data_IF_105620738385
#
_entry.id   IF_105620738385
#
_cell.length_a   1.000
_cell.length_b   1.000
_cell.length_c   1.000
_cell.angle_alpha   90.00
_cell.angle_beta   90.00
_cell.angle_gamma   90.00
#
_symmetry.space_group_name_H-M   'P 1'
#
loop_
_entity.id
_entity.type
_entity.pdbx_description
1 polymer ?
#
# COMPACT_ATOMS: atom_id res chain seq x y z
N UNK A 1 4.63 -8.97 -21.96
CA UNK A 1 4.09 -8.27 -20.55
C UNK A 1 3.23 -7.73 -20.34
N UNK A 2 2.02 -7.78 -19.30
CA UNK A 2 0.98 -7.52 -19.32
C UNK A 2 0.56 -5.81 -19.97
N UNK A 3 -0.57 -5.89 -20.92
CA UNK A 3 -0.92 -4.16 -21.32
C UNK A 3 -1.57 -3.51 -19.94
N UNK A 4 -1.34 -2.31 -19.86
CA UNK A 4 -2.43 -1.58 -18.92
C UNK A 4 -2.70 -0.86 -19.61
N UNK A 5 -2.57 -0.21 -20.41
CA UNK A 5 -3.35 1.27 -21.42
C UNK A 5 -5.00 1.10 -21.14
N UNK A 6 -5.62 -0.36 -21.12
CA UNK A 6 -7.16 -0.27 -20.92
C UNK A 6 -7.48 -0.20 -19.45
N UNK A 7 -6.70 0.09 -18.61
CA UNK A 7 -7.75 0.22 -17.50
C UNK A 7 -7.66 1.42 -17.15
N UNK A 8 -9.15 2.04 -16.82
CA UNK A 8 -9.43 3.39 -16.11
C UNK A 8 -8.59 3.63 -14.86
N UNK A 9 -8.27 2.58 -13.97
CA UNK A 9 -7.58 2.26 -12.62
C UNK A 9 -6.82 1.18 -12.17
N UNK A 10 -5.55 1.55 -11.45
CA UNK A 10 -4.75 0.61 -11.03
C UNK A 10 -4.83 0.16 -9.42
N UNK A 11 -5.11 -0.72 -9.47
CA UNK A 11 -5.45 -1.23 -7.32
C UNK A 11 -4.22 -2.32 -7.74
N UNK A 12 -3.33 -1.66 -6.68
CA UNK A 12 -1.89 -1.85 -6.21
C UNK A 12 -2.12 -2.82 -4.96
N UNK A 13 -2.01 -3.95 -4.47
CA UNK A 13 -2.33 -4.84 -3.82
C UNK A 13 -0.55 -5.73 -3.63
N UNK A 14 -0.08 -5.09 -4.21
CA UNK A 14 1.66 -5.95 -4.29
C UNK A 14 2.60 -5.71 -2.93
N UNK A 15 2.94 -6.75 -2.52
CA UNK A 15 3.86 -6.45 -0.70
C UNK A 15 5.19 -6.61 -1.11
N UNK A 16 5.90 -6.71 -2.60
CA UNK A 16 7.38 -6.38 -2.49
C UNK A 16 7.77 -5.38 -3.16
N UNK A 17 8.87 -4.57 -2.56
CA UNK A 17 8.74 -2.97 -2.88
C UNK A 17 9.44 -2.76 -4.30
N UNK A 18 9.92 -3.50 -5.01
CA UNK A 18 10.52 -3.57 -6.10
C UNK A 18 9.63 -3.75 -7.35
N UNK A 19 8.27 -4.29 -7.66
CA UNK A 19 7.51 -4.47 -8.09
C UNK A 19 5.97 -3.41 -8.17
N UNK A 20 6.33 -2.90 -6.76
CA UNK A 20 5.84 -1.74 -7.05
C UNK A 20 5.79 -0.69 -7.10
N UNK A 21 7.27 -0.44 -7.08
CA UNK A 21 7.59 0.73 -7.61
C UNK A 21 7.81 0.93 -9.51
N UNK A 22 8.15 -0.35 -9.61
CA UNK A 22 7.66 -0.58 -11.39
C UNK A 22 6.24 -0.61 -11.92
N UNK A 23 5.78 -1.22 -10.85
CA UNK A 23 3.79 -0.87 -11.81
C UNK A 23 3.65 0.52 -11.49
N UNK A 24 3.90 1.70 -10.23
CA UNK A 24 4.12 2.96 -9.96
C UNK A 24 4.24 3.57 -11.13
N UNK A 25 5.73 3.42 -11.59
CA UNK A 25 6.54 3.87 -12.92
C UNK A 25 5.82 4.27 -13.77
N UNK A 26 5.42 3.09 -14.43
CA UNK A 26 4.46 2.34 -15.57
C UNK A 26 3.34 3.40 -15.59
N UNK A 27 2.31 2.94 -14.62
CA UNK A 27 1.19 3.50 -14.35
C UNK A 27 0.79 5.22 -14.64
N UNK A 28 2.11 6.02 -14.23
CA UNK A 28 2.18 7.39 -14.12
C UNK A 28 2.76 7.55 -15.42
N UNK A 29 4.08 6.82 -16.24
CA UNK A 29 4.08 7.38 -17.37
C UNK A 29 3.24 6.95 -18.44
N UNK A 30 1.72 6.65 -17.98
CA UNK A 30 0.89 6.00 -18.52
C UNK A 30 -0.39 7.09 -18.32
N UNK A 31 -0.13 7.77 -17.53
CA UNK A 31 -1.18 8.58 -17.09
C UNK A 31 -2.38 8.10 -16.45
N UNK A 32 -2.05 6.64 -15.65
CA UNK A 32 -3.35 6.13 -15.68
C UNK A 32 -3.40 5.96 -13.97
N UNK A 33 -4.49 6.54 -13.34
CA UNK A 33 -4.64 6.68 -11.95
C UNK A 33 -4.23 5.40 -11.30
N UNK A 34 -4.25 5.30 -9.77
CA UNK A 34 -3.18 4.36 -9.34
C UNK A 34 -3.41 4.97 -7.80
N UNK A 35 -3.63 3.35 -6.80
CA UNK A 35 -3.65 3.62 -5.35
C UNK A 35 -3.03 2.65 -5.13
N UNK A 36 -2.19 2.40 -4.02
CA UNK A 36 -1.26 1.49 -3.44
C UNK A 36 -1.84 1.01 -1.94
N UNK A 37 -1.75 -0.09 -1.59
CA UNK A 37 -2.17 -0.47 -0.60
C UNK A 37 -0.69 -0.85 0.33
N UNK A 38 -0.67 0.20 1.67
CA UNK A 38 0.48 -0.24 2.18
C UNK A 38 0.14 -1.21 3.34
N UNK A 39 1.01 -1.82 4.39
CA UNK A 39 1.17 -2.76 5.08
C UNK A 39 0.18 -2.75 5.84
N UNK A 40 -0.67 -3.85 6.16
CA UNK A 40 -1.71 -4.18 6.58
C UNK A 40 -1.36 -5.50 7.79
N UNK A 41 -0.51 -6.19 7.99
CA UNK A 41 0.32 -6.97 8.54
C UNK A 41 0.57 -6.51 9.94
N UNK A 42 0.59 -7.15 11.38
CA UNK A 42 0.56 -7.44 12.53
C UNK A 42 -0.70 -5.85 13.15
N UNK A 43 -1.44 -5.52 12.38
CA UNK A 43 -2.49 -5.01 12.54
C UNK A 43 -3.98 -5.76 12.69
N UNK A 44 -4.60 -4.81 14.12
CA UNK A 44 -5.98 -5.68 14.66
C UNK A 44 -6.89 -4.53 14.28
N UNK A 45 -6.84 -3.03 14.20
CA UNK A 45 -7.86 -1.47 14.38
C UNK A 45 -7.71 -1.50 12.63
N UNK A 46 -8.87 -1.97 12.07
CA UNK A 46 -9.39 -1.37 10.74
C UNK A 46 -9.44 0.07 10.55
N UNK A 47 -10.40 -0.03 11.72
CA UNK A 47 -10.89 1.56 11.67
C UNK A 47 -10.07 2.62 11.69
N UNK A 48 -8.73 2.36 11.80
CA UNK A 48 -7.49 3.23 11.73
C UNK A 48 -7.14 3.06 9.88
N UNK A 49 -7.60 2.64 9.40
CA UNK A 49 -7.11 3.06 8.22
C UNK A 49 -7.80 4.33 7.58
N UNK A 50 -6.88 4.92 6.38
CA UNK A 50 -6.59 5.68 5.77
C UNK A 50 -6.39 6.05 4.68
N UNK A 51 -6.83 7.06 3.59
CA UNK A 51 -6.62 7.03 2.50
C UNK A 51 -5.60 8.93 2.39
N UNK A 52 -4.73 8.64 2.01
CA UNK A 52 -3.43 10.06 1.70
C UNK A 52 -2.92 9.78 0.96
N UNK A 53 -2.06 11.29 0.16
CA UNK A 53 -0.98 10.64 -0.54
C UNK A 53 0.42 10.24 0.61
N UNK A 54 0.88 9.64 -0.10
CA UNK A 54 2.13 8.64 -0.29
C UNK A 54 3.66 9.32 1.00
N UNK A 55 3.17 10.66 1.04
CA UNK A 55 3.77 11.81 1.70
C UNK A 55 3.35 12.16 2.86
N UNK A 56 2.25 11.91 3.10
CA UNK A 56 1.79 12.48 4.35
C UNK A 56 1.16 11.00 5.37
N UNK A 57 1.99 9.78 4.91
CA UNK A 57 1.90 8.56 5.85
C UNK A 57 2.76 8.57 6.80
N UNK A 58 2.18 8.24 8.27
CA UNK A 58 3.26 7.97 9.10
C UNK A 58 2.84 6.47 9.42
N UNK A 59 3.87 5.88 10.93
CA UNK A 59 3.77 4.73 11.35
C UNK A 59 4.28 3.34 10.86
N UNK A 60 3.91 3.48 9.35
CA UNK A 60 4.28 2.28 8.46
C UNK A 60 5.75 2.05 8.01
N UNK A 61 6.35 1.26 7.65
CA UNK A 61 7.94 0.66 7.61
C UNK A 61 7.67 0.62 6.29
N UNK A 62 6.65 -0.28 5.55
CA UNK A 62 6.56 0.06 4.39
C UNK A 62 6.49 1.25 3.64
N UNK A 63 5.45 1.82 3.90
CA UNK A 63 5.56 3.38 3.40
C UNK A 63 6.52 4.38 3.69
N UNK A 64 7.35 4.16 4.67
CA UNK A 64 8.80 4.84 4.92
C UNK A 64 9.75 4.46 3.53
N UNK A 65 9.51 3.02 3.20
CA UNK A 65 10.64 2.78 1.88
C UNK A 65 10.20 3.30 1.27
N UNK A 66 8.85 3.16 0.40
CA UNK A 66 8.16 3.76 -0.71
C UNK A 66 8.28 5.07 -0.73
N UNK A 67 8.03 5.97 0.42
CA UNK A 67 8.47 7.48 -0.19
C UNK A 67 10.07 7.98 0.08
N UNK A 68 11.34 7.21 0.47
CA UNK A 68 12.39 7.47 0.26
C UNK A 68 12.63 7.26 -1.70
N UNK A 69 12.61 5.93 -1.91
CA UNK A 69 12.65 5.07 -3.29
C UNK A 69 11.78 6.50 -4.49
N UNK A 70 10.37 6.64 -4.19
CA UNK A 70 9.62 7.44 -4.93
C UNK A 70 10.16 8.65 -5.17
N UNK A 71 10.41 9.31 -4.21
CA UNK A 71 11.59 10.60 -4.54
C UNK A 71 12.70 10.62 -5.09
N UNK A 72 13.70 9.41 -4.93
CA UNK A 72 14.44 9.31 -6.13
C UNK A 72 14.40 9.26 -7.56
N UNK A 73 12.96 8.63 -7.36
CA UNK A 73 12.44 8.31 -8.77
C UNK A 73 11.59 9.61 -9.50
N UNK A 74 11.57 10.96 -8.86
CA UNK A 74 10.75 11.69 -8.88
C UNK A 74 9.54 12.15 -9.16
N UNK A 75 8.84 10.68 -8.30
CA UNK A 75 7.32 10.31 -7.76
C UNK A 75 6.96 11.59 -7.27
N UNK A 76 5.74 12.81 -7.82
CA UNK A 76 5.80 14.04 -6.68
C UNK A 76 4.31 13.63 -5.87
N UNK A 77 3.61 12.45 -6.23
CA UNK A 77 2.47 12.06 -5.61
C UNK A 77 1.91 10.32 -5.83
N UNK A 78 1.47 9.96 -4.74
CA UNK A 78 0.88 8.65 -5.06
C UNK A 78 -0.30 8.37 -4.04
N UNK A 79 -1.36 8.22 -4.04
CA UNK A 79 -2.62 8.08 -3.76
C UNK A 79 -2.22 6.58 -2.51
N UNK A 80 -2.64 6.62 -1.69
CA UNK A 80 -2.23 5.03 -0.70
C UNK A 80 -3.48 4.87 0.24
N UNK A 81 -3.31 3.73 0.87
CA UNK A 81 -4.34 3.25 1.51
C UNK A 81 -2.99 2.50 2.71
N UNK A 82 -3.06 3.83 4.28
CA UNK A 82 -1.94 2.92 4.95
C UNK A 82 -3.34 3.20 6.46
N UNK A 83 -2.48 2.26 7.27
CA UNK A 83 -2.94 2.45 8.38
C UNK A 83 -2.31 3.77 9.42
N UNK A 84 -2.94 4.15 10.87
CA UNK A 84 -2.02 4.87 12.09
C UNK A 84 -1.84 4.09 12.81
N UNK A 85 -2.07 2.89 12.77
CA UNK A 85 -1.59 2.03 13.60
C UNK A 85 -0.49 1.71 13.66
N UNK A 86 -0.03 1.59 14.73
CA UNK A 86 1.72 1.08 15.39
C UNK A 86 1.62 -0.48 15.12
N UNK A 87 2.49 -1.03 13.88
CA UNK A 87 2.29 -2.62 13.88
C UNK A 87 2.81 -3.36 15.23
N UNK A 88 1.99 -4.33 15.72
CA UNK A 88 2.43 -5.19 16.84
C UNK A 88 3.31 -6.01 16.95
N UNK A 89 4.13 -5.75 17.71
CA UNK A 89 5.42 -7.23 17.79
C UNK A 89 5.05 -8.18 18.41
N UNK A 90 5.16 -9.36 17.38
CA UNK A 90 4.20 -11.15 17.80
C UNK A 90 5.19 -11.23 18.94
N UNK A 91 4.77 -12.06 20.14
CA UNK A 91 4.88 -12.80 21.42
C UNK A 91 5.33 -13.64 21.53
N UNK A 92 6.44 -14.27 22.01
CA UNK A 92 6.63 -15.78 22.01
C UNK A 92 6.93 -16.51 20.45
N UNK A 93 7.41 -15.69 19.26
CA UNK A 93 7.44 -16.41 18.22
C UNK A 93 9.16 -16.58 18.24
N UNK A 94 9.68 -18.18 17.57
CA UNK A 94 10.88 -18.31 17.63
C UNK A 94 11.56 -16.85 16.45
N UNK A 95 12.92 -17.21 17.46
CA UNK A 95 13.37 -16.10 16.29
C UNK A 95 14.12 -16.44 14.81
N UNK A 96 13.25 -16.10 13.52
CA UNK A 96 13.90 -16.19 11.70
C UNK A 96 15.11 -16.83 11.86
N UNK A 97 15.53 -17.40 10.89
CA UNK A 97 16.88 -18.16 10.80
C UNK A 97 17.57 -16.94 10.01
N UNK A 98 18.77 -16.99 10.23
CA UNK A 98 19.82 -15.65 10.23
C UNK A 98 19.37 -15.04 8.87
N UNK A 99 19.53 -13.56 8.72
CA UNK A 99 19.31 -13.37 7.26
C UNK A 99 18.16 -13.14 6.68
N UNK A 100 16.55 -13.35 7.78
CA UNK A 100 15.02 -13.91 7.40
C UNK A 100 14.84 -12.85 8.63
N UNK A 101 13.81 -12.45 7.84
CA UNK A 101 13.08 -11.27 8.89
C UNK A 101 11.30 -12.06 9.35
N UNK A 102 10.97 -11.28 10.33
CA UNK A 102 9.92 -12.11 11.05
C UNK A 102 9.10 -12.00 9.98
N UNK A 103 8.21 -13.23 9.28
CA UNK A 103 6.54 -12.82 8.36
C UNK A 103 5.92 -12.24 9.29
N UNK A 104 5.12 -11.09 8.79
CA UNK A 104 4.22 -10.18 9.86
C UNK A 104 2.90 -11.05 9.57
N UNK A 105 2.13 -11.69 10.61
CA UNK A 105 1.03 -11.89 11.27
C UNK A 105 -0.12 -11.32 10.44
N UNK A 106 -0.82 -11.96 9.96
CA UNK A 106 -2.09 -11.77 9.58
C UNK A 106 -3.73 -12.02 9.95
N UNK A 107 -4.45 -10.90 10.43
CA UNK A 107 -6.23 -11.20 10.43
C UNK A 107 -6.54 -11.19 9.49
N UNK A 108 -7.83 -12.21 9.58
CA UNK A 108 -8.34 -12.26 8.15
C UNK A 108 -9.20 -10.72 7.73
N UNK A 109 -9.65 -10.15 8.66
CA UNK A 109 -10.53 -9.19 8.55
C UNK A 109 -9.81 -7.67 8.13
N UNK A 110 -8.80 -7.51 8.88
CA UNK A 110 -7.73 -6.03 8.60
C UNK A 110 -7.60 -5.94 6.52
N UNK A 111 -7.10 -7.28 5.71
CA UNK A 111 -7.01 -6.88 4.72
C UNK A 111 -8.25 -6.95 3.72
N UNK A 112 -9.20 -7.15 4.84
CA UNK A 112 -10.48 -7.32 3.95
C UNK A 112 -10.84 -5.99 3.99
N UNK A 113 -10.83 -5.30 5.13
CA UNK A 113 -11.29 -3.97 5.02
C UNK A 113 -10.48 -2.74 4.59
N UNK A 114 -9.32 -2.96 4.43
CA UNK A 114 -8.26 -2.30 3.44
C UNK A 114 -8.97 -2.06 1.75
N UNK A 115 -8.86 -3.86 1.52
CA UNK A 115 -9.61 -3.62 0.30
C UNK A 115 -10.95 -3.29 -0.18
N UNK A 116 -11.71 -2.83 0.66
CA UNK A 116 -13.28 -2.50 0.25
C UNK A 116 -12.67 -0.71 0.65
N UNK A 117 -12.55 0.00 1.33
CA UNK A 117 -11.84 1.07 1.62
C UNK A 117 -11.40 1.46 0.15
N UNK A 118 -10.48 0.54 -0.45
CA UNK A 118 -9.76 1.03 -1.61
C UNK A 118 -10.82 1.18 -2.49
N UNK A 119 -11.86 -0.03 -3.27
CA UNK A 119 -12.83 -0.09 -3.59
C UNK A 119 -13.40 1.03 -3.71
N UNK A 120 -14.12 0.97 -2.43
CA UNK A 120 -15.15 2.50 -2.34
C UNK A 120 -14.23 3.92 -2.58
N UNK A 121 -13.04 3.86 -2.44
CA UNK A 121 -12.26 5.16 -3.05
C UNK A 121 -12.12 5.30 -4.46
N UNK A 122 -11.52 4.16 -5.13
CA UNK A 122 -11.42 4.10 -6.94
C UNK A 122 -13.10 4.24 -7.30
N UNK A 123 -13.82 3.58 -6.79
CA UNK A 123 -15.48 3.86 -7.49
C UNK A 123 -15.46 5.41 -7.41
N UNK A 124 -15.26 6.21 -6.55
CA UNK A 124 -15.61 7.84 -6.16
C UNK A 124 -14.76 8.72 -6.96
N UNK A 125 -13.49 7.63 -6.97
CA UNK A 125 -12.66 8.48 -8.25
C UNK A 125 -13.29 8.76 -9.76
N UNK A 126 -13.72 7.19 -10.01
CA UNK A 126 -14.06 7.13 -11.45
C UNK A 126 -15.74 7.65 -11.78
N UNK A 127 -16.38 8.35 -10.64
CA UNK A 127 -17.69 8.84 -10.54
C UNK A 127 -17.15 10.45 -10.38
N UNK A 128 -16.41 10.80 -10.18
CA UNK A 128 -16.24 12.04 -10.11
C UNK A 128 -16.66 12.64 -8.45
N UNK A 129 -16.88 11.78 -7.32
CA UNK A 129 -17.77 12.58 -6.25
C UNK A 129 -16.49 11.98 -4.86
N UNK A 130 -15.81 13.66 -4.60
CA UNK A 130 -15.12 14.07 -3.66
C UNK A 130 -15.79 14.81 -2.58
#
# INVERSE_FOLDING_TARGET
>A
MFDLSDCDYIVDAIDSVSSKLELIERAKRLGIPIISSMGTGNKLDPSRFMIADIYDTSVCPLAKVMRYELRRRGVKSLKVLYSTETALVPKNVEPPAPGRRQTPGSISFVPSVAGLMIAGEVIRDLIEQK
#
